data_IF_092516948629
#
_entry.id   IF_092516948629
#
_cell.length_a   1.000
_cell.length_b   1.000
_cell.length_c   1.000
_cell.angle_alpha   90.00
_cell.angle_beta   90.00
_cell.angle_gamma   90.00
#
_symmetry.space_group_name_H-M   'P 1'
#
loop_
_entity.id
_entity.type
_entity.pdbx_description
1 polymer ?
#
# COMPACT_ATOMS: atom_id res chain seq x y z
N UNK A 1 -19.29 -25.34 -58.44
CA UNK A 1 -20.01 -24.67 -57.17
C UNK A 1 -19.23 -24.16 -56.15
N UNK A 2 -19.33 -23.25 -55.51
CA UNK A 2 -18.25 -22.76 -54.20
C UNK A 2 -18.62 -23.85 -52.47
N UNK A 3 -17.27 -24.54 -52.59
CA UNK A 3 -17.49 -25.14 -51.03
C UNK A 3 -17.28 -23.72 -49.54
N UNK A 4 -18.71 -24.04 -48.92
CA UNK A 4 -18.47 -22.95 -47.99
C UNK A 4 -17.32 -23.63 -46.73
N UNK A 5 -16.35 -23.52 -46.36
CA UNK A 5 -15.34 -23.78 -45.25
C UNK A 5 -15.68 -22.61 -44.38
N UNK A 6 -17.20 -23.57 -43.20
CA UNK A 6 -17.20 -22.56 -42.19
C UNK A 6 -16.02 -22.79 -41.05
N UNK A 7 -15.93 -21.31 -40.77
CA UNK A 7 -14.86 -20.90 -40.21
C UNK A 7 -15.13 -20.87 -38.78
N UNK A 8 -15.61 -22.20 -37.84
CA UNK A 8 -15.95 -22.43 -36.52
C UNK A 8 -14.72 -20.95 -35.89
N UNK A 9 -15.56 -20.25 -35.78
CA UNK A 9 -14.97 -19.34 -34.28
C UNK A 9 -14.71 -20.11 -33.51
N UNK A 10 -13.69 -19.89 -32.71
CA UNK A 10 -13.17 -20.58 -31.52
C UNK A 10 -13.76 -19.63 -31.02
N UNK A 11 -14.41 -20.14 -29.84
CA UNK A 11 -14.98 -19.13 -28.49
C UNK A 11 -13.60 -19.35 -27.65
N UNK A 12 -12.94 -17.72 -27.54
CA UNK A 12 -12.01 -18.32 -26.92
C UNK A 12 -12.39 -18.14 -25.55
N UNK A 13 -12.74 -19.20 -24.86
CA UNK A 13 -13.05 -18.90 -23.50
C UNK A 13 -11.90 -18.51 -22.42
N UNK A 14 -12.88 -17.30 -22.06
CA UNK A 14 -12.11 -16.40 -21.01
C UNK A 14 -11.41 -17.12 -19.85
N UNK A 15 -10.39 -16.22 -19.31
CA UNK A 15 -9.72 -17.88 -18.99
C UNK A 15 -10.02 -17.26 -17.54
N UNK A 16 -10.60 -18.69 -17.23
CA UNK A 16 -11.44 -19.20 -16.16
C UNK A 16 -10.65 -18.46 -14.46
N UNK A 17 -11.31 -18.31 -13.76
CA UNK A 17 -10.63 -17.40 -12.17
C UNK A 17 -10.72 -18.63 -11.43
N UNK A 18 -9.28 -19.22 -11.38
CA UNK A 18 -9.11 -20.29 -10.33
C UNK A 18 -8.57 -19.77 -9.20
N UNK A 19 -9.39 -19.13 -7.98
CA UNK A 19 -9.04 -19.42 -6.68
C UNK A 19 -8.90 -20.14 -5.43
N UNK A 20 -7.97 -20.43 -5.59
CA UNK A 20 -7.21 -21.36 -4.16
C UNK A 20 -7.64 -20.82 -3.00
N UNK A 21 -7.76 -21.66 -1.99
CA UNK A 21 -7.39 -21.21 -0.55
C UNK A 21 -6.55 -20.88 0.07
N UNK A 22 -5.11 -21.55 -0.53
CA UNK A 22 -3.96 -20.51 0.06
C UNK A 22 -3.51 -19.25 -0.52
N UNK A 23 -4.43 -18.71 -1.31
CA UNK A 23 -3.98 -17.12 -1.78
C UNK A 23 -4.75 -16.00 -0.94
N UNK A 24 -5.94 -16.85 -0.08
CA UNK A 24 -6.41 -15.98 0.97
C UNK A 24 -5.47 -15.99 2.57
N UNK A 25 -4.42 -16.56 2.43
CA UNK A 25 -3.58 -16.82 3.44
C UNK A 25 -3.35 -15.55 4.16
N UNK A 26 -2.53 -14.45 3.41
CA UNK A 26 -2.54 -13.13 3.42
C UNK A 26 -3.57 -12.28 4.20
N UNK A 27 -4.89 -12.26 3.62
CA UNK A 27 -5.91 -12.18 4.02
C UNK A 27 -6.51 -12.49 5.59
N UNK A 28 -5.97 -13.46 5.60
CA UNK A 28 -6.43 -14.20 7.11
C UNK A 28 -5.32 -13.87 8.06
N UNK A 29 -3.85 -13.86 7.74
CA UNK A 29 -3.06 -13.28 8.50
C UNK A 29 -3.21 -11.71 9.47
N UNK A 30 -3.48 -11.09 8.28
CA UNK A 30 -3.89 -9.80 8.39
C UNK A 30 -5.02 -9.51 9.17
N UNK A 31 -6.19 -9.92 8.96
CA UNK A 31 -7.43 -9.93 9.91
C UNK A 31 -6.93 -10.55 11.03
N UNK A 32 -5.89 -11.19 11.52
CA UNK A 32 -6.40 -11.79 12.69
C UNK A 32 -4.92 -10.79 13.64
N UNK A 33 -3.83 -10.56 12.52
CA UNK A 33 -3.17 -9.14 13.67
C UNK A 33 -4.08 -8.06 13.52
N UNK A 34 -4.93 -7.57 12.58
CA UNK A 34 -5.74 -6.65 12.96
C UNK A 34 -6.71 -7.01 14.13
N UNK A 35 -7.44 -8.13 14.83
CA UNK A 35 -7.95 -8.30 15.63
C UNK A 35 -6.81 -8.67 17.29
N UNK A 36 -5.48 -9.16 17.23
CA UNK A 36 -5.14 -8.90 17.87
C UNK A 36 -4.31 -7.66 18.27
N UNK A 37 -3.69 -6.87 17.38
CA UNK A 37 -3.53 -5.92 17.60
C UNK A 37 -4.59 -4.72 18.30
N UNK A 38 -5.77 -4.70 18.22
CA UNK A 38 -7.22 -4.21 19.05
C UNK A 38 -7.11 -4.79 20.43
N UNK A 39 -6.91 -5.80 20.49
CA UNK A 39 -6.61 -6.31 21.97
C UNK A 39 -5.05 -6.16 22.90
N UNK A 40 -3.99 -5.65 21.86
CA UNK A 40 -2.79 -5.19 22.52
C UNK A 40 -3.12 -4.00 22.58
N UNK A 41 -3.93 -2.98 22.18
CA UNK A 41 -4.07 -1.70 22.19
C UNK A 41 -5.31 -1.78 23.26
N UNK A 42 -6.40 -2.34 23.95
CA UNK A 42 -7.53 -2.16 24.69
C UNK A 42 -7.18 -1.28 26.03
N UNK A 43 -5.86 -1.32 26.40
CA UNK A 43 -5.66 -1.09 27.66
C UNK A 43 -4.24 -0.31 27.47
N UNK A 44 -4.17 0.78 26.83
CA UNK A 44 -3.06 1.15 26.47
C UNK A 44 -2.26 1.40 27.97
N UNK A 45 -0.86 2.14 27.95
CA UNK A 45 -0.23 2.91 28.65
C UNK A 45 -0.81 4.13 28.89
N UNK A 46 -0.83 5.07 30.02
CA UNK A 46 -1.17 6.42 30.17
C UNK A 46 -0.69 7.42 29.36
N UNK A 47 0.35 7.38 29.31
CA UNK A 47 1.63 8.28 28.38
C UNK A 47 0.91 8.11 26.78
N UNK A 48 0.54 7.38 26.31
CA UNK A 48 0.19 6.97 24.91
C UNK A 48 -1.51 7.22 24.84
N UNK A 49 -1.61 7.84 25.30
CA UNK A 49 -3.09 8.37 24.97
C UNK A 49 -3.53 9.18 24.13
N UNK A 50 -2.85 10.42 24.34
CA UNK A 50 -2.83 11.20 22.76
C UNK A 50 -2.59 10.95 21.63
N UNK A 51 -1.59 9.66 21.23
CA UNK A 51 -1.35 9.33 20.02
C UNK A 51 -2.82 8.64 19.30
N UNK A 52 -3.66 7.95 20.64
CA UNK A 52 -5.01 7.55 19.93
C UNK A 52 -6.32 8.62 19.49
N UNK A 53 -5.27 9.65 19.89
CA UNK A 53 -6.56 11.16 19.14
C UNK A 53 -5.75 11.46 18.10
N UNK A 54 -4.57 10.61 17.49
CA UNK A 54 -4.10 10.90 16.13
C UNK A 54 -5.29 10.31 14.99
N UNK A 55 -5.20 10.97 13.92
CA UNK A 55 -5.92 10.08 12.27
C UNK A 55 -5.63 8.63 12.58
N UNK A 56 -4.50 8.60 12.37
CA UNK A 56 -3.68 7.15 12.02
C UNK A 56 -2.78 6.71 13.60
N UNK A 57 -2.88 5.63 14.08
CA UNK A 57 -2.14 5.77 15.42
C UNK A 57 -0.72 5.05 15.19
N UNK A 58 0.16 5.63 15.28
CA UNK A 58 1.71 5.23 15.09
C UNK A 58 2.14 4.69 15.87
N UNK A 59 3.01 3.43 16.19
CA UNK A 59 3.73 3.31 17.10
C UNK A 59 5.23 2.83 17.32
N UNK A 60 5.79 3.50 15.99
CA UNK A 60 7.18 3.54 16.19
C UNK A 60 8.00 4.19 17.60
N UNK A 61 7.28 4.90 18.35
CA UNK A 61 8.18 5.18 19.71
C UNK A 61 7.28 4.99 20.86
N UNK A 62 6.64 3.94 21.00
CA UNK A 62 6.31 3.13 21.75
C UNK A 62 7.24 2.57 22.67
N UNK A 63 8.42 2.30 22.37
CA UNK A 63 9.45 1.24 23.24
C UNK A 63 8.79 0.10 23.16
N UNK A 64 8.43 -0.80 24.65
CA UNK A 64 8.44 -1.98 24.70
C UNK A 64 6.97 -2.82 24.37
N UNK A 65 5.83 -1.57 24.36
CA UNK A 65 4.53 -1.69 24.06
C UNK A 65 4.31 -1.65 22.69
N UNK A 66 4.80 -0.84 21.86
CA UNK A 66 5.08 -0.81 20.06
C UNK A 66 5.98 -2.05 19.80
N UNK A 67 6.52 -2.30 20.27
CA UNK A 67 7.19 -3.99 20.23
C UNK A 67 6.59 -4.98 20.13
N UNK A 68 5.74 -5.10 21.34
CA UNK A 68 4.51 -6.11 20.85
C UNK A 68 3.72 -6.26 20.14
N UNK A 69 3.48 -5.23 19.42
CA UNK A 69 2.71 -4.92 17.90
C UNK A 69 3.39 -4.85 16.88
N UNK A 70 4.85 -4.50 16.59
CA UNK A 70 5.80 -5.29 15.81
C UNK A 70 5.53 -6.71 15.94
N UNK A 71 5.90 -7.49 17.11
CA UNK A 71 5.85 -8.70 17.12
C UNK A 71 4.57 -9.32 16.34
N UNK A 72 3.18 -8.90 16.36
CA UNK A 72 1.97 -9.08 16.14
C UNK A 72 2.01 -9.07 14.17
N UNK A 73 2.49 -8.06 14.10
CA UNK A 73 2.21 -7.92 12.33
C UNK A 73 3.67 -8.58 12.09
N UNK A 74 5.01 -9.00 12.65
CA UNK A 74 6.30 -9.82 12.08
C UNK A 74 5.50 -11.50 12.33
N UNK A 75 4.84 -11.78 12.91
CA UNK A 75 3.76 -13.16 12.44
C UNK A 75 2.67 -13.54 11.70
N UNK A 76 1.95 -11.88 11.23
CA UNK A 76 1.01 -12.02 10.25
C UNK A 76 2.03 -12.30 8.84
N UNK A 77 3.24 -11.41 8.77
CA UNK A 77 4.23 -11.30 7.95
C UNK A 77 4.83 -12.59 6.97
N UNK A 78 5.26 -13.35 8.35
CA UNK A 78 5.95 -14.83 8.42
C UNK A 78 4.56 -15.27 7.44
N UNK A 79 3.74 -15.61 8.61
CA UNK A 79 2.47 -16.88 8.34
C UNK A 79 1.86 -16.23 6.61
N UNK A 80 1.99 -15.14 6.25
CA UNK A 80 1.43 -14.94 4.75
C UNK A 80 2.61 -14.95 3.80
N UNK A 81 3.81 -15.12 4.28
CA UNK A 81 4.99 -15.22 3.35
C UNK A 81 5.01 -16.86 3.37
N UNK A 82 5.08 -17.78 4.11
CA UNK A 82 4.45 -19.40 3.55
C UNK A 82 3.74 -19.52 2.56
N UNK A 83 2.63 -18.39 2.40
CA UNK A 83 1.72 -18.55 1.32
C UNK A 83 1.93 -18.21 -0.28
N UNK A 84 3.28 -17.12 0.01
CA UNK A 84 3.82 -16.63 -1.14
C UNK A 84 5.16 -17.30 -1.74
N UNK A 85 5.48 -18.31 -0.81
CA UNK A 85 6.98 -18.68 -0.82
C UNK A 85 6.10 -20.11 -2.27
N UNK A 86 5.14 -20.36 -1.54
CA UNK A 86 4.45 -21.73 -2.22
C UNK A 86 3.60 -21.23 -3.26
N UNK A 87 3.18 -19.91 -3.51
CA UNK A 87 2.72 -19.59 -4.43
C UNK A 87 3.80 -19.54 -5.94
N UNK A 88 4.77 -18.92 -5.34
CA UNK A 88 6.33 -18.66 -6.14
C UNK A 88 6.70 -20.29 -6.62
N UNK A 89 6.70 -21.16 -6.15
CA UNK A 89 6.93 -22.61 -6.06
C UNK A 89 5.52 -23.51 -7.09
N UNK A 90 4.75 -22.71 -7.20
CA UNK A 90 3.80 -23.22 -8.14
C UNK A 90 3.90 -23.68 -9.95
N UNK A 91 3.85 -24.86 -10.57
CA UNK A 91 3.72 -24.62 -11.87
C UNK A 91 2.39 -23.73 -12.34
N UNK A 92 1.44 -23.76 -11.57
CA UNK A 92 -0.14 -23.17 -12.12
C UNK A 92 0.15 -21.84 -11.87
N UNK A 93 0.87 -20.80 -12.25
CA UNK A 93 0.51 -19.06 -11.20
C UNK A 93 -0.63 -18.81 -11.57
N UNK A 94 -1.25 -18.02 -10.69
CA UNK A 94 -2.39 -17.68 -10.68
C UNK A 94 -2.78 -16.65 -11.76
N UNK A 95 -4.01 -16.56 -11.92
CA UNK A 95 -4.57 -15.89 -13.26
C UNK A 95 -3.51 -14.36 -12.91
N UNK A 96 -4.41 -13.24 -13.49
CA UNK A 96 -3.69 -11.96 -13.02
C UNK A 96 -4.91 -11.60 -12.72
N UNK A 97 -6.71 -11.64 -13.08
CA UNK A 97 -7.53 -11.40 -11.62
C UNK A 97 -7.47 -12.06 -10.81
N UNK A 98 -7.19 -13.38 -10.61
CA UNK A 98 -6.88 -13.81 -9.14
C UNK A 98 -6.03 -13.32 -8.47
N UNK A 99 -4.75 -12.58 -9.09
CA UNK A 99 -3.76 -11.52 -8.01
C UNK A 99 -4.49 -10.36 -7.94
N UNK A 100 -5.38 -9.92 -8.71
CA UNK A 100 -5.54 -8.80 -8.38
C UNK A 100 -6.94 -8.46 -7.16
N UNK A 101 -8.05 -10.03 -7.24
CA UNK A 101 -8.89 -10.07 -6.08
C UNK A 101 -8.58 -9.97 -4.74
N UNK A 102 -7.49 -11.16 -4.76
CA UNK A 102 -6.37 -11.51 -3.47
C UNK A 102 -5.77 -11.11 -3.08
N UNK A 103 -4.96 -10.15 -3.62
CA UNK A 103 -4.08 -8.74 -3.23
C UNK A 103 -5.05 -7.52 -2.53
N UNK A 104 -6.40 -7.67 -3.26
CA UNK A 104 -7.16 -6.56 -2.90
C UNK A 104 -7.86 -7.10 -1.60
N UNK A 105 -7.91 -8.10 -1.10
CA UNK A 105 -8.77 -8.50 -0.07
C UNK A 105 -7.58 -8.24 1.10
N UNK A 106 -6.42 -9.24 0.85
CA UNK A 106 -5.34 -8.89 1.88
C UNK A 106 -4.93 -7.33 1.95
N UNK A 107 -4.87 -6.33 0.96
CA UNK A 107 -4.34 -5.26 1.22
C UNK A 107 -5.77 -4.41 2.19
N UNK A 108 -7.20 -4.42 2.22
CA UNK A 108 -8.23 -4.56 2.94
C UNK A 108 -7.90 -5.05 4.28
N UNK A 109 -7.87 -6.12 4.67
CA UNK A 109 -7.57 -7.00 5.62
C UNK A 109 -6.33 -6.06 6.42
N UNK A 110 -4.80 -5.93 5.76
CA UNK A 110 -3.88 -5.09 6.22
C UNK A 110 -4.68 -3.97 7.24
N UNK A 111 -5.18 -2.80 6.13
CA UNK A 111 -5.72 -1.74 6.63
C UNK A 111 -6.29 -1.48 7.50
N UNK A 112 -7.43 -2.87 7.91
CA UNK A 112 -8.12 -3.11 9.13
C UNK A 112 -7.03 -2.79 10.41
N UNK A 113 -5.87 -3.20 10.79
CA UNK A 113 -4.69 -3.15 11.00
C UNK A 113 -4.73 -1.63 12.08
N UNK A 114 -5.30 -1.87 13.47
CA UNK A 114 -5.51 -0.31 14.14
C UNK A 114 -4.36 0.80 14.33
N UNK A 115 -3.20 0.23 13.98
CA UNK A 115 -2.06 0.89 14.09
C UNK A 115 -1.00 0.77 12.91
N UNK A 116 0.11 1.57 12.91
CA UNK A 116 1.31 2.14 11.88
C UNK A 116 2.16 2.04 12.49
N UNK A 117 3.51 1.39 11.70
CA UNK A 117 4.76 1.77 11.87
C UNK A 117 5.80 2.24 11.78
N UNK A 118 5.06 3.04 10.26
CA UNK A 118 5.74 4.52 9.90
C UNK A 118 4.73 5.55 9.75
N UNK A 119 5.41 6.76 10.07
CA UNK A 119 5.27 8.12 9.74
C UNK A 119 4.68 9.08 8.41
N UNK A 120 5.22 8.48 7.76
CA UNK A 120 5.64 8.88 5.90
C UNK A 120 4.02 9.41 5.65
N UNK A 121 3.09 9.19 5.35
CA UNK A 121 1.98 9.19 4.99
C UNK A 121 1.32 10.59 5.64
N UNK A 122 2.04 11.03 7.22
CA UNK A 122 1.57 12.10 7.52
C UNK A 122 2.63 13.18 7.10
N UNK A 123 3.93 12.80 6.64
CA UNK A 123 5.05 13.38 5.91
C UNK A 123 4.97 14.38 4.68
N UNK A 124 4.08 13.46 3.87
CA UNK A 124 3.28 13.43 2.65
C UNK A 124 2.10 14.45 2.66
N UNK A 125 1.79 14.28 3.29
CA UNK A 125 0.46 14.95 3.74
C UNK A 125 0.72 16.94 3.81
N UNK A 126 1.76 16.68 5.14
CA UNK A 126 2.42 17.83 5.09
C UNK A 126 3.05 18.61 3.73
N UNK A 127 3.85 17.61 3.24
CA UNK A 127 4.11 18.11 2.26
C UNK A 127 3.71 19.13 1.00
N UNK A 128 2.46 18.20 1.00
CA UNK A 128 1.48 18.64 0.08
C UNK A 128 0.72 20.35 0.64
N UNK A 129 0.38 20.07 1.41
CA UNK A 129 -0.50 21.13 2.62
C UNK A 129 0.89 22.35 2.45
N UNK A 130 2.44 22.65 2.68
CA UNK A 130 3.23 23.35 1.88
C UNK A 130 3.01 23.97 0.48
N UNK A 131 3.69 22.84 -0.13
CA UNK A 131 3.04 23.33 -1.54
C UNK A 131 1.92 23.97 -1.99
N UNK A 132 0.84 23.71 -1.47
CA UNK A 132 -0.65 24.00 -1.56
C UNK A 132 -0.51 25.97 -1.25
N UNK A 133 0.73 25.99 -0.35
CA UNK A 133 0.69 27.47 0.36
C UNK A 133 2.15 28.14 -0.74
N UNK A 134 2.03 27.55 -1.47
CA UNK A 134 3.82 28.53 -2.03
C UNK A 134 4.59 28.45 -0.90
N UNK A 135 4.72 27.43 -0.17
CA UNK A 135 6.35 26.74 0.98
C UNK A 135 6.78 25.85 0.61
N UNK A 136 7.87 26.07 -0.29
CA UNK A 136 9.40 25.13 -0.41
C UNK A 136 8.99 23.82 0.75
N UNK A 137 8.73 22.98 0.53
CA UNK A 137 8.85 21.59 1.74
C UNK A 137 10.30 20.67 1.53
N UNK A 138 11.14 21.08 1.06
CA UNK A 138 12.61 21.47 1.12
C UNK A 138 13.71 21.59 1.87
N UNK A 139 12.98 22.81 2.41
CA UNK A 139 13.44 23.41 3.24
C UNK A 139 13.00 23.06 4.55
N UNK A 140 13.51 23.14 5.80
CA UNK A 140 13.14 23.30 7.09
C UNK A 140 11.86 23.78 7.22
N UNK A 141 10.84 23.90 6.82
CA UNK A 141 9.26 24.54 6.49
C UNK A 141 9.90 25.12 8.52
N UNK A 142 9.39 26.24 8.62
CA UNK A 142 8.82 26.85 9.95
C UNK A 142 7.69 26.15 10.55
N UNK A 143 7.21 25.96 11.52
CA UNK A 143 6.12 25.34 12.15
C UNK A 143 4.88 26.21 11.92
N UNK A 144 3.79 25.61 11.36
CA UNK A 144 2.81 26.48 10.82
C UNK A 144 1.69 26.17 11.68
N UNK A 145 1.64 26.47 13.15
CA UNK A 145 0.81 26.25 13.71
C UNK A 145 -0.60 26.40 14.08
N UNK A 146 -1.20 26.89 12.63
CA UNK A 146 -2.23 26.60 12.13
C UNK A 146 -2.87 25.63 11.29
N UNK A 147 -1.83 24.91 10.58
CA UNK A 147 -2.09 23.62 9.55
C UNK A 147 -2.15 22.65 10.01
N UNK A 148 -3.48 21.89 10.27
CA UNK A 148 -3.48 20.67 11.29
C UNK A 148 -2.75 19.37 10.18
N UNK A 149 -2.17 19.60 9.32
CA UNK A 149 -1.58 18.46 8.53
C UNK A 149 -0.01 18.87 8.63
N UNK A 150 0.47 20.01 8.61
CA UNK A 150 1.83 19.94 9.07
C UNK A 150 2.25 19.41 10.80
N UNK A 151 0.74 20.31 11.21
CA UNK A 151 0.39 20.08 13.21
C UNK A 151 1.00 19.07 13.18
N UNK A 152 -0.10 18.00 12.43
CA UNK A 152 -0.04 16.24 12.81
C UNK A 152 1.77 15.91 12.41
N UNK A 153 1.99 15.77 11.43
CA UNK A 153 3.10 15.74 11.04
C UNK A 153 4.11 15.87 11.26
N UNK A 154 4.34 17.70 12.54
CA UNK A 154 5.00 17.55 13.45
C UNK A 154 4.85 16.91 14.41
N UNK A 155 4.19 16.29 15.25
CA UNK A 155 3.74 15.79 16.07
C UNK A 155 4.48 14.36 16.03
N UNK A 156 4.22 14.01 15.07
CA UNK A 156 4.89 12.76 14.86
C UNK A 156 5.75 12.49 14.21
N UNK A 157 6.36 13.49 14.24
CA UNK A 157 8.26 13.30 14.21
C UNK A 157 9.02 14.31 15.08
N UNK A 158 7.83 14.26 16.31
CA UNK A 158 9.05 14.33 17.32
C UNK A 158 9.07 15.78 17.79
N UNK A 159 8.63 16.65 17.15
CA UNK A 159 8.61 18.40 16.93
C UNK A 159 8.99 19.10 16.08
N UNK A 160 9.59 18.10 15.09
CA UNK A 160 10.13 18.92 13.77
C UNK A 160 9.87 18.40 12.43
N UNK A 161 8.91 18.61 11.96
CA UNK A 161 8.70 18.38 9.82
C UNK A 161 10.41 17.90 9.39
N UNK A 162 10.07 16.75 8.78
CA UNK A 162 11.60 16.26 7.72
C UNK A 162 11.54 16.75 7.13
N UNK A 163 12.96 17.80 6.20
CA UNK A 163 12.70 18.21 4.82
C UNK A 163 12.21 17.22 4.07
N UNK A 164 11.60 18.08 3.12
CA UNK A 164 11.22 16.89 1.84
C UNK A 164 12.50 15.95 1.32
N UNK A 165 12.27 14.57 1.02
CA UNK A 165 13.13 14.11 0.14
C UNK A 165 13.17 13.34 -0.82
N UNK A 166 11.63 13.61 -1.47
CA UNK A 166 11.07 13.50 -2.69
C UNK A 166 11.04 14.04 -4.04
N UNK A 167 10.85 13.71 -5.30
CA UNK A 167 11.19 14.52 -6.30
C UNK A 167 10.08 15.42 -6.60
N UNK A 168 9.94 16.42 -7.49
CA UNK A 168 8.84 17.60 -7.56
C UNK A 168 7.50 17.18 -8.12
N UNK A 169 7.94 15.87 -8.91
CA UNK A 169 6.80 15.26 -9.22
C UNK A 169 6.18 14.33 -8.46
N UNK A 170 6.53 14.20 -7.06
CA UNK A 170 5.83 13.08 -6.13
C UNK A 170 5.36 14.14 -5.01
N UNK A 171 5.53 15.54 -5.17
CA UNK A 171 5.31 16.86 -3.99
C UNK A 171 4.65 17.66 -5.11
N UNK A 172 4.03 17.51 -6.47
CA UNK A 172 3.21 18.30 -7.14
C UNK A 172 2.13 16.75 -6.97
N UNK A 173 1.83 15.77 -6.62
CA UNK A 173 1.37 14.85 -6.12
C UNK A 173 0.49 15.03 -5.20
N UNK A 174 1.64 14.64 -4.45
CA UNK A 174 0.66 14.92 -2.27
C UNK A 174 0.39 16.94 -2.43
N UNK A 175 0.68 17.75 -3.26
CA UNK A 175 0.15 18.95 -3.90
C UNK A 175 -1.73 18.30 -4.04
N UNK A 176 -2.05 18.18 -4.89
CA UNK A 176 -2.67 17.66 -5.88
C UNK A 176 -3.67 16.44 -4.74
N UNK A 177 -3.45 15.72 -3.90
CA UNK A 177 -3.71 15.01 -3.28
C UNK A 177 -4.93 16.06 -2.14
N UNK A 178 -3.83 16.87 -1.05
CA UNK A 178 -4.13 17.07 -0.06
C UNK A 178 -5.00 18.64 -0.64
N UNK A 179 -4.92 19.17 -1.73
CA UNK A 179 -5.88 20.04 -2.81
C UNK A 179 -7.63 19.71 -2.55
N UNK A 180 -7.25 18.30 -3.29
CA UNK A 180 -8.96 17.65 -2.70
C UNK A 180 -9.59 17.17 -1.88
N UNK A 181 -8.58 16.66 -0.74
CA UNK A 181 -9.17 16.00 0.33
C UNK A 181 -8.95 16.13 1.36
N UNK A 182 -8.26 17.62 1.46
CA UNK A 182 -7.87 18.30 2.97
C UNK A 182 -9.50 19.17 3.31
N UNK A 183 -10.33 19.48 2.23
CA UNK A 183 -11.26 19.82 2.76
C UNK A 183 -12.80 18.96 3.61
N UNK A 184 -12.56 17.20 3.16
CA UNK A 184 -12.80 16.87 4.37
C UNK A 184 -12.23 16.09 5.41
N UNK A 185 -11.46 17.27 5.74
CA UNK A 185 -10.44 16.72 7.27
C UNK A 185 -9.19 16.27 6.84
N UNK A 186 -8.46 16.17 7.82
CA UNK A 186 -6.79 15.75 8.00
C UNK A 186 -7.10 14.17 7.40
N UNK A 187 -7.90 13.59 8.87
CA UNK A 187 -7.81 12.24 8.28
C UNK A 187 -8.21 12.01 6.69
N UNK A 188 -9.17 12.00 5.76
CA UNK A 188 -9.47 12.18 4.81
C UNK A 188 -8.12 12.69 3.76
N UNK A 189 -7.66 13.33 4.14
CA UNK A 189 -6.20 13.34 3.40
C UNK A 189 -5.15 12.61 3.15
N UNK A 190 -5.09 12.02 4.82
CA UNK A 190 -4.25 10.90 4.83
C UNK A 190 -4.52 9.43 4.36
N UNK A 191 -6.07 8.84 4.74
CA UNK A 191 -6.31 7.88 3.78
C UNK A 191 -6.23 8.23 2.33
N UNK A 192 -6.34 9.07 1.83
CA UNK A 192 -6.07 9.24 0.16
C UNK A 192 -4.76 8.52 0.34
N UNK A 193 -3.81 9.40 0.76
CA UNK A 193 -2.50 8.47 0.53
C UNK A 193 -2.19 7.02 0.86
N UNK A 194 -3.18 6.26 1.72
CA UNK A 194 -3.22 5.05 1.29
C UNK A 194 -3.94 4.39 0.39
N UNK A 195 -4.80 5.06 -0.13
CA UNK A 195 -5.61 4.62 -0.92
C UNK A 195 -4.96 4.70 -2.34
N UNK A 196 -4.10 5.65 -2.66
CA UNK A 196 -3.02 5.92 -3.68
C UNK A 196 -2.15 4.76 -3.59
N UNK A 197 -0.96 4.54 -2.27
CA UNK A 197 -0.51 3.49 -2.17
C UNK A 197 -1.26 2.13 -2.61
N UNK A 198 -2.32 1.67 -2.31
CA UNK A 198 -3.20 0.52 -2.42
C UNK A 198 -3.56 0.87 -4.19
N UNK A 199 -3.96 1.34 -4.50
CA UNK A 199 -4.27 1.12 -6.08
C UNK A 199 -3.04 1.60 -7.01
N UNK A 200 -2.16 1.94 -6.50
CA UNK A 200 -0.70 1.74 -7.10
C UNK A 200 -0.31 0.32 -6.82
N UNK A 201 0.19 -0.43 -6.15
CA UNK A 201 -0.12 -1.76 -5.96
C UNK A 201 -0.71 -2.37 -6.74
N UNK A 202 -2.20 -2.45 -6.40
CA UNK A 202 -2.57 -3.17 -7.65
C UNK A 202 -2.49 -2.90 -8.90
N UNK A 203 -2.24 -2.04 -9.34
CA UNK A 203 -1.94 -0.86 -10.71
C UNK A 203 -0.48 -2.19 -11.28
N UNK A 204 0.68 -2.64 -10.55
CA UNK A 204 1.90 -3.32 -10.75
C UNK A 204 1.41 -4.47 -11.35
N UNK A 205 -0.24 -5.34 -11.10
CA UNK A 205 -0.21 -6.43 -11.78
C UNK A 205 -0.85 -6.48 -14.08
N UNK A 206 -1.34 -5.56 -14.13
CA UNK A 206 -1.23 -5.15 -15.42
C UNK A 206 0.05 -5.14 -16.08
N UNK A 207 0.96 -3.89 -15.16
CA UNK A 207 2.04 -3.00 -15.67
C UNK A 207 3.44 -4.04 -15.37
N UNK A 208 3.08 -4.74 -14.96
CA UNK A 208 4.41 -6.28 -14.71
C UNK A 208 4.19 -7.24 -15.91
N UNK A 209 2.89 -7.60 -16.37
CA UNK A 209 2.61 -8.43 -17.24
C UNK A 209 3.20 -7.48 -19.11
N UNK A 210 3.06 -5.81 -19.30
CA UNK A 210 3.71 -5.23 -20.06
C UNK A 210 4.74 -5.35 -20.22
N UNK A 211 5.51 -5.25 -18.93
CA UNK A 211 6.71 -4.66 -18.83
C UNK A 211 7.66 -5.53 -18.67
N UNK A 212 7.11 -7.28 -18.28
CA UNK A 212 7.88 -8.26 -18.56
C UNK A 212 7.66 -9.21 -19.85
N UNK A 213 9.06 -9.67 -20.10
CA UNK A 213 8.56 -10.98 -21.45
C UNK A 213 9.23 -12.06 -21.21
N UNK A 214 8.77 -12.93 -22.12
CA UNK A 214 8.87 -14.33 -21.76
C UNK A 214 7.62 -14.95 -21.83
N UNK A 215 7.35 -16.15 -21.48
CA UNK A 215 5.80 -16.28 -21.84
C UNK A 215 4.78 -16.00 -21.14
N UNK A 216 3.23 -16.41 -20.90
CA UNK A 216 2.57 -16.29 -19.90
C UNK A 216 2.88 -16.70 -18.32
N UNK A 217 3.15 -17.74 -18.14
CA UNK A 217 3.91 -17.72 -16.77
C UNK A 217 5.18 -17.37 -16.28
N UNK A 218 6.00 -16.94 -17.07
CA UNK A 218 7.22 -15.83 -16.49
C UNK A 218 6.16 -14.91 -16.01
N UNK A 219 5.27 -14.30 -16.92
CA UNK A 219 4.66 -12.49 -16.86
C UNK A 219 3.67 -13.13 -15.40
N UNK A 220 2.90 -13.96 -15.14
CA UNK A 220 2.38 -14.61 -14.02
C UNK A 220 2.73 -14.26 -13.09
N UNK A 221 4.03 -14.93 -12.79
CA UNK A 221 5.36 -14.49 -11.64
C UNK A 221 5.99 -13.91 -11.49
N UNK A 222 6.15 -13.46 -12.49
CA UNK A 222 6.23 -11.74 -11.94
C UNK A 222 5.48 -10.88 -11.48
N UNK A 223 4.17 -10.71 -11.97
CA UNK A 223 3.11 -10.23 -11.42
C UNK A 223 3.16 -10.32 -9.75
N UNK A 224 2.91 -11.54 -9.83
CA UNK A 224 2.40 -12.32 -8.15
C UNK A 224 3.95 -11.90 -7.14
N UNK A 225 4.51 -11.85 -7.47
CA UNK A 225 6.66 -11.34 -7.13
C UNK A 225 5.99 -9.97 -6.33
N UNK A 226 5.40 -9.10 -7.09
CA UNK A 226 5.38 -8.14 -6.30
C UNK A 226 3.84 -8.01 -5.83
N UNK A 227 3.04 -8.05 -6.55
CA UNK A 227 1.45 -8.12 -5.65
C UNK A 227 1.41 -8.97 -4.44
N UNK A 228 1.88 -10.12 -4.95
CA UNK A 228 1.62 -11.20 -3.25
C UNK A 228 2.39 -10.89 -2.34
N UNK A 229 3.33 -10.49 -2.51
CA UNK A 229 4.41 -10.15 -1.40
C UNK A 229 3.97 -9.71 -0.29
N UNK A 230 3.77 -10.06 1.16
CA UNK A 230 3.15 -10.08 2.56
C UNK A 230 4.22 -8.43 2.61
N UNK A 231 5.03 -8.33 2.19
CA UNK A 231 5.84 -6.76 2.66
C UNK A 231 5.64 -5.94 2.19
N UNK A 232 5.09 -6.15 0.80
CA UNK A 232 4.37 -4.82 -0.29
C UNK A 232 3.28 -4.72 -0.02
N UNK A 233 2.38 -5.74 0.32
CA UNK A 233 1.05 -5.63 0.97
C UNK A 233 0.78 -4.98 2.12
N UNK A 234 1.49 -4.96 2.96
CA UNK A 234 1.84 -4.22 4.53
C UNK A 234 2.16 -2.82 3.92
N UNK A 235 3.46 -2.54 3.35
CA UNK A 235 4.03 -0.97 2.96
C UNK A 235 2.59 -0.25 2.49
N UNK A 236 1.68 -1.17 1.15
CA UNK A 236 0.82 -0.28 0.58
C UNK A 236 -0.31 0.00 1.43
N UNK A 237 -0.50 -0.74 2.52
CA UNK A 237 -1.89 -0.56 3.29
C UNK A 237 -1.04 0.30 4.18
N UNK A 238 0.12 0.68 4.76
CA UNK A 238 0.20 1.59 5.33
C UNK A 238 0.61 3.34 4.86
N UNK A 239 0.62 3.21 3.39
CA UNK A 239 0.11 4.66 2.62
C UNK A 239 1.79 4.61 2.08
N UNK A 240 2.83 3.93 1.97
CA UNK A 240 3.88 4.04 1.45
C UNK A 240 4.33 4.32 0.41
N UNK A 241 4.93 5.46 -0.46
CA UNK A 241 4.77 5.70 -1.82
C UNK A 241 5.36 4.83 -2.38
N UNK A 242 6.49 3.93 -1.91
CA UNK A 242 7.14 2.77 -3.05
C UNK A 242 6.68 1.49 -4.03
N UNK A 243 5.10 1.87 -3.66
CA UNK A 243 3.80 1.02 -4.67
C UNK A 243 4.17 1.99 -5.89
N UNK A 244 4.10 3.20 -5.80
CA UNK A 244 3.81 4.82 -6.41
C UNK A 244 4.85 4.41 -7.57
N UNK A 245 6.17 4.35 -6.78
CA UNK A 245 7.23 4.33 -7.72
C UNK A 245 7.57 3.12 -8.39
N UNK A 246 7.19 1.88 -7.52
CA UNK A 246 7.18 0.75 -8.31
C UNK A 246 6.36 0.95 -9.71
N UNK A 247 5.40 1.15 -9.21
CA UNK A 247 3.98 1.14 -10.63
C UNK A 247 4.65 2.35 -11.49
N UNK A 248 4.75 3.35 -11.81
CA UNK A 248 5.58 4.62 -12.38
C UNK A 248 6.99 3.51 -13.23
N UNK A 249 7.85 2.59 -12.38
CA UNK A 249 8.93 2.09 -12.56
C UNK A 249 8.52 1.42 -13.76
N UNK A 250 7.44 0.47 -13.49
CA UNK A 250 6.59 -0.75 -14.37
C UNK A 250 6.05 -0.31 -15.79
N UNK A 251 5.49 0.87 -15.79
CA UNK A 251 5.43 1.47 -17.14
C UNK A 251 6.16 1.83 -17.68
N UNK A 252 7.49 2.84 -17.37
CA UNK A 252 8.58 3.20 -17.97
C UNK A 252 9.20 1.83 -18.62
N UNK A 253 9.40 0.74 -18.24
CA UNK A 253 9.68 -0.42 -18.71
C UNK A 253 8.80 -1.30 -19.77
N UNK A 254 7.44 -0.76 -19.51
CA UNK A 254 6.07 -1.28 -20.53
C UNK A 254 6.42 -0.54 -22.19
N UNK A 255 6.78 0.47 -21.58
CA UNK A 255 6.76 1.75 -23.03
C UNK A 255 7.96 1.16 -23.72
N UNK A 256 9.19 1.06 -23.35
CA UNK A 256 10.20 0.99 -24.11
C UNK A 256 10.16 -0.36 -24.62
N UNK A 257 9.67 -1.47 -24.22
CA UNK A 257 9.30 -2.62 -25.08
C UNK A 257 8.67 -3.16 -26.30
#
# INVERSE_FOLDING_TARGET
MVGSRGARRRSADAPKLKLRPALFVPTAAFAAASVAARAVTRNPPLRLHADFAQPLVVVTNWGVFGAALVAVLIVALAVAGTSYVSLLRTHDAPSPGALVLTSLAALLAASLVPVLFSSDVYAYAAYGALANRGIDPYLRAPALPHDALVSLATWQWGGALPPCVYGPAFVGLAQFVVAVFARFGAHAAIEAFRALALLSLLACVPLAYAAFGGDERAKRIAAATIVANPVTLWCAAEGHNDALALAVGLAGFALVR
#
